data_IF_934223355685
#
_entry.id   IF_934223355685
#
_cell.length_a   1.000
_cell.length_b   1.000
_cell.length_c   1.000
_cell.angle_alpha   90.00
_cell.angle_beta   90.00
_cell.angle_gamma   90.00
#
_symmetry.space_group_name_H-M   'P 1'
#
loop_
_entity.id
_entity.type
_entity.pdbx_description
1 polymer ?
#
# COMPACT_ATOMS: atom_id res chain seq x y z
N UNK A 1 -28.50 -24.92 -21.84
CA UNK A 1 -28.13 -26.23 -21.56
C UNK A 1 -27.66 -26.89 -22.57
N UNK A 2 -26.14 -27.03 -22.81
CA UNK A 2 -25.73 -28.50 -23.93
C UNK A 2 -24.55 -28.37 -23.08
N UNK A 3 -24.31 -29.34 -22.41
CA UNK A 3 -23.46 -30.07 -21.73
C UNK A 3 -22.39 -31.17 -22.42
N UNK A 4 -21.04 -31.50 -22.14
CA UNK A 4 -20.82 -32.63 -22.59
C UNK A 4 -20.07 -33.27 -23.87
N UNK A 5 -18.79 -33.36 -24.24
CA UNK A 5 -17.89 -33.88 -23.44
C UNK A 5 -16.48 -34.09 -24.51
N UNK A 6 -15.45 -33.70 -24.20
CA UNK A 6 -14.20 -34.20 -24.66
C UNK A 6 -12.84 -34.47 -23.80
N UNK A 7 -12.06 -35.64 -23.67
CA UNK A 7 -11.74 -36.17 -22.54
C UNK A 7 -10.17 -36.52 -22.88
N UNK A 8 -9.33 -36.45 -22.25
CA UNK A 8 -8.02 -36.98 -21.85
C UNK A 8 -6.45 -36.96 -23.26
N UNK A 9 -5.84 -35.98 -22.59
CA UNK A 9 -4.11 -36.55 -22.49
C UNK A 9 -3.66 -36.71 -21.68
N UNK A 10 -3.00 -37.74 -20.56
CA UNK A 10 -2.41 -37.73 -19.50
C UNK A 10 -1.06 -37.94 -20.01
N UNK A 11 -0.06 -36.86 -19.62
CA UNK A 11 1.37 -37.47 -19.95
C UNK A 11 2.14 -36.77 -18.65
N UNK A 12 2.51 -37.97 -17.64
CA UNK A 12 3.53 -38.04 -16.17
C UNK A 12 5.29 -38.19 -17.07
N UNK A 13 5.77 -36.91 -16.50
CA UNK A 13 7.65 -37.32 -16.93
C UNK A 13 7.93 -36.88 -15.27
N UNK A 14 8.71 -37.91 -14.80
CA UNK A 14 9.54 -37.91 -13.41
C UNK A 14 10.91 -37.11 -13.19
N UNK A 15 10.88 -36.70 -12.15
CA UNK A 15 11.69 -35.77 -11.69
C UNK A 15 13.49 -36.51 -11.70
N UNK A 16 14.34 -35.91 -12.23
CA UNK A 16 15.51 -36.24 -11.45
C UNK A 16 16.39 -34.96 -11.69
N UNK A 17 16.97 -34.73 -10.52
CA UNK A 17 17.73 -33.99 -9.84
C UNK A 17 19.42 -34.77 -9.96
N UNK A 18 20.19 -34.04 -10.55
CA UNK A 18 21.75 -34.21 -11.12
C UNK A 18 22.41 -33.61 -10.41
N UNK A 19 23.63 -33.35 -9.66
CA UNK A 19 24.42 -32.85 -8.70
C UNK A 19 25.74 -32.30 -9.17
N UNK A 20 26.00 -31.58 -9.83
CA UNK A 20 27.62 -31.01 -8.77
C UNK A 20 28.90 -31.30 -9.28
N UNK A 21 29.57 -29.73 -9.60
CA UNK A 21 31.34 -29.97 -9.44
C UNK A 21 31.89 -29.36 -10.81
N UNK A 22 32.42 -28.62 -10.97
CA UNK A 22 33.98 -28.66 -11.64
C UNK A 22 34.38 -26.86 -10.46
N UNK A 23 35.24 -27.04 -9.75
CA UNK A 23 35.68 -26.45 -9.25
C UNK A 23 37.17 -26.15 -10.08
N UNK A 24 37.46 -24.80 -9.42
CA UNK A 24 38.92 -24.02 -10.05
C UNK A 24 39.29 -23.58 -11.57
N UNK A 25 40.37 -22.41 -11.41
CA UNK A 25 41.12 -21.30 -10.22
C UNK A 25 41.03 -20.30 -10.04
N UNK A 26 40.80 -19.66 -9.10
CA UNK A 26 40.72 -17.70 -8.82
C UNK A 26 42.14 -17.69 -9.56
N UNK A 27 41.72 -16.37 -10.44
CA UNK A 27 43.06 -15.11 -10.64
C UNK A 27 42.78 -14.02 -9.47
N UNK A 28 43.62 -14.09 -9.02
CA UNK A 28 43.95 -13.10 -8.00
C UNK A 28 44.14 -11.57 -8.62
N UNK A 29 43.83 -10.85 -8.17
CA UNK A 29 44.40 -9.32 -8.19
C UNK A 29 42.70 -8.85 -8.75
N UNK A 30 42.04 -8.14 -7.86
CA UNK A 30 41.35 -6.75 -7.86
C UNK A 30 41.80 -5.46 -8.88
N UNK A 31 40.93 -4.96 -10.04
CA UNK A 31 41.01 -4.02 -10.42
C UNK A 31 39.66 -3.88 -10.75
N UNK A 32 39.08 -3.19 -9.09
CA UNK A 32 38.09 -2.37 -9.38
C UNK A 32 38.08 -0.95 -9.40
N UNK A 33 37.94 -0.70 -10.80
CA UNK A 33 38.09 0.57 -10.61
C UNK A 33 37.42 1.47 -9.61
N UNK A 34 37.45 2.95 -9.38
CA UNK A 34 37.00 3.10 -8.44
C UNK A 34 35.32 3.36 -8.53
N UNK A 35 34.37 2.78 -8.11
CA UNK A 35 32.78 2.69 -7.99
C UNK A 35 32.73 3.80 -7.54
N UNK A 36 32.29 4.78 -7.91
CA UNK A 36 31.57 6.21 -7.21
C UNK A 36 30.52 5.24 -6.71
N UNK A 37 30.70 5.81 -5.53
CA UNK A 37 29.61 5.30 -4.33
C UNK A 37 28.37 6.00 -4.78
N UNK A 38 27.31 4.74 -5.33
CA UNK A 38 25.95 5.32 -5.64
C UNK A 38 25.58 5.49 -3.91
N UNK A 39 25.15 6.64 -3.97
CA UNK A 39 24.77 6.92 -2.75
C UNK A 39 23.31 5.95 -2.19
N UNK A 40 23.45 5.48 -1.10
CA UNK A 40 22.44 4.58 -0.23
C UNK A 40 21.36 5.24 -1.01
N UNK A 41 20.39 4.77 -2.26
CA UNK A 41 18.81 4.81 -2.42
C UNK A 41 18.31 4.72 -1.01
N UNK A 42 18.17 5.60 -0.66
CA UNK A 42 16.84 5.99 0.58
C UNK A 42 15.59 5.76 -0.50
N UNK A 43 15.36 4.73 -0.84
CA UNK A 43 13.87 4.50 -0.50
C UNK A 43 13.40 5.73 -0.28
N UNK A 44 13.21 6.38 -0.71
CA UNK A 44 12.04 7.53 0.14
C UNK A 44 11.18 6.94 1.58
N UNK A 45 11.57 6.73 2.68
CA UNK A 45 11.18 6.78 3.58
C UNK A 45 10.23 8.03 3.40
N UNK A 46 9.03 7.62 3.04
CA UNK A 46 8.06 8.87 2.83
C UNK A 46 7.95 9.07 4.46
N UNK A 47 8.53 9.75 4.81
CA UNK A 47 8.52 10.35 6.60
C UNK A 47 7.32 10.81 6.11
N UNK A 48 6.40 10.22 6.92
CA UNK A 48 4.85 11.21 7.61
C UNK A 48 5.63 12.40 8.03
N UNK A 49 6.13 13.30 7.55
CA UNK A 49 6.07 14.86 7.79
C UNK A 49 4.77 14.93 8.53
N UNK A 50 5.04 15.97 9.34
CA UNK A 50 3.49 16.42 10.33
C UNK A 50 2.65 16.97 9.38
N UNK A 51 2.09 16.62 9.01
CA UNK A 51 0.69 16.98 7.46
C UNK A 51 -0.42 18.12 8.53
N UNK A 52 0.74 19.30 8.96
CA UNK A 52 -0.41 20.31 9.91
C UNK A 52 -0.36 21.98 8.94
N UNK A 53 0.20 21.75 7.96
CA UNK A 53 0.47 23.35 7.47
C UNK A 53 -0.40 23.24 6.39
N UNK A 54 -0.90 22.58 5.54
CA UNK A 54 -1.95 22.87 4.40
C UNK A 54 -3.13 21.61 4.06
N UNK A 55 -4.40 22.93 4.65
CA UNK A 55 -5.67 21.28 3.97
C UNK A 55 -5.01 21.11 2.26
N UNK A 56 -5.83 19.87 2.55
CA UNK A 56 -5.77 19.24 1.20
C UNK A 56 -6.44 20.07 -0.07
N UNK A 57 -5.73 19.20 -0.84
CA UNK A 57 -6.56 20.07 -1.96
C UNK A 57 -7.88 19.50 -2.23
N UNK A 58 -9.34 19.74 -2.33
CA UNK A 58 -10.41 18.77 -2.76
C UNK A 58 -10.39 17.85 -3.94
N UNK A 59 -9.82 18.46 -4.99
CA UNK A 59 -9.64 17.48 -6.19
C UNK A 59 -8.33 16.28 -5.99
N UNK A 60 -7.45 16.10 -4.95
CA UNK A 60 -6.63 15.06 -4.54
C UNK A 60 -7.17 14.19 -3.75
N UNK A 61 -8.04 12.85 -4.15
CA UNK A 61 -8.95 12.28 -3.13
C UNK A 61 -7.32 11.19 -2.40
N UNK A 62 -6.15 11.51 -2.93
CA UNK A 62 -5.16 10.73 -2.14
C UNK A 62 -4.76 11.69 -0.99
N UNK A 63 -4.56 13.18 -1.31
CA UNK A 63 -4.44 13.69 -0.03
C UNK A 63 -5.56 13.90 0.60
N UNK A 64 -6.53 14.05 0.75
CA UNK A 64 -7.82 13.83 1.41
C UNK A 64 -7.86 12.47 1.95
N UNK A 65 -7.71 11.87 1.49
CA UNK A 65 -7.37 9.82 2.33
C UNK A 65 -6.22 10.02 3.67
N UNK A 66 -5.33 10.68 3.23
CA UNK A 66 -4.24 10.82 4.83
C UNK A 66 -4.25 11.77 5.07
N UNK A 67 -5.24 12.69 4.82
CA UNK A 67 -5.78 13.84 5.91
C UNK A 67 -6.73 13.66 7.01
N UNK A 68 -7.73 12.47 6.18
CA UNK A 68 -9.02 12.32 6.96
C UNK A 68 -8.37 11.31 8.17
N UNK A 69 -7.64 10.36 7.80
CA UNK A 69 -6.73 8.98 8.81
C UNK A 69 -6.04 9.76 9.33
N UNK A 70 -5.46 10.66 9.21
CA UNK A 70 -4.57 11.54 10.55
C UNK A 70 -5.67 12.27 11.53
N UNK A 71 -7.03 12.97 11.02
CA UNK A 71 -7.53 13.06 11.51
C UNK A 71 -8.39 12.54 12.64
N UNK A 72 -9.03 11.53 12.06
CA UNK A 72 -9.33 10.37 12.57
C UNK A 72 -8.39 9.75 13.60
N UNK A 73 -7.20 9.30 13.83
CA UNK A 73 -6.34 9.03 14.44
C UNK A 73 -6.07 10.15 15.71
N UNK A 74 -6.10 11.67 15.43
CA UNK A 74 -6.22 12.24 16.30
C UNK A 74 -7.52 12.76 17.20
N UNK A 75 -8.43 11.67 16.65
CA UNK A 75 -9.73 11.94 17.38
C UNK A 75 -10.85 12.77 17.01
N UNK A 76 -10.18 13.78 16.39
CA UNK A 76 -10.73 14.71 15.21
C UNK A 76 -11.82 14.02 14.14
N UNK A 77 -12.60 13.77 14.70
CA UNK A 77 -14.10 13.27 14.35
C UNK A 77 -14.42 14.01 12.89
N UNK A 78 -15.37 15.45 13.21
CA UNK A 78 -15.41 16.01 12.42
C UNK A 78 -14.95 16.07 11.32
N UNK A 79 -13.44 16.46 11.56
CA UNK A 79 -12.41 17.20 10.33
C UNK A 79 -12.34 15.56 9.48
N UNK A 80 -12.09 14.09 9.78
CA UNK A 80 -12.04 12.90 9.25
C UNK A 80 -13.67 13.00 8.80
N UNK A 81 -14.92 13.15 8.80
CA UNK A 81 -16.09 13.11 8.19
C UNK A 81 -15.75 14.18 7.48
N UNK A 82 -15.50 15.20 7.08
CA UNK A 82 -15.36 16.40 6.03
C UNK A 82 -14.13 15.63 5.32
N UNK A 83 -13.26 15.36 5.20
CA UNK A 83 -12.32 14.78 3.95
C UNK A 83 -13.00 13.36 3.49
N UNK A 84 -13.24 12.63 4.52
CA UNK A 84 -14.26 11.61 4.27
C UNK A 84 -14.86 11.46 2.68
N UNK A 85 -16.46 12.50 3.16
CA UNK A 85 -17.63 12.71 2.35
C UNK A 85 -16.81 13.63 1.05
N UNK A 86 -15.91 14.61 1.48
CA UNK A 86 -15.27 15.31 0.20
C UNK A 86 -14.66 14.35 -0.66
N UNK A 87 -13.98 12.86 -0.79
CA UNK A 87 -13.45 12.18 -1.23
C UNK A 87 -14.63 11.39 -2.11
N UNK A 88 -16.03 10.95 -0.70
CA UNK A 88 -17.19 10.55 -1.53
C UNK A 88 -18.11 11.01 -2.29
N UNK A 89 -18.09 12.84 -2.70
CA UNK A 89 -18.75 13.16 -3.26
C UNK A 89 -18.18 13.65 -4.44
N UNK A 90 -16.50 13.49 -4.84
CA UNK A 90 -15.89 13.11 -5.99
C UNK A 90 -16.12 12.07 -6.70
N UNK A 91 -16.95 10.80 -6.24
CA UNK A 91 -17.85 9.88 -6.84
C UNK A 91 -16.41 8.50 -7.04
N UNK A 92 -15.58 8.80 -5.57
CA UNK A 92 -14.81 7.62 -5.37
C UNK A 92 -15.57 6.70 -4.29
N UNK A 93 -15.71 5.26 -4.56
CA UNK A 93 -16.54 4.65 -3.92
C UNK A 93 -15.41 3.45 -3.28
N UNK A 94 -15.62 3.08 -2.26
CA UNK A 94 -14.88 1.91 -1.81
C UNK A 94 -15.66 1.11 -0.60
N UNK A 95 -15.28 0.22 -0.19
CA UNK A 95 -15.84 -0.82 1.08
C UNK A 95 -14.87 -0.12 2.26
N UNK A 96 -13.67 0.14 1.73
CA UNK A 96 -12.96 0.97 2.91
C UNK A 96 -13.04 2.34 3.36
N UNK A 97 -13.66 3.08 2.29
CA UNK A 97 -14.18 4.78 2.60
C UNK A 97 -15.19 4.70 3.21
N UNK A 98 -16.36 3.65 2.69
CA UNK A 98 -17.50 3.63 3.68
C UNK A 98 -17.34 3.40 5.18
N UNK A 99 -16.55 2.42 5.67
CA UNK A 99 -15.99 1.84 6.85
C UNK A 99 -15.38 2.92 7.40
N UNK A 100 -14.52 3.67 7.15
CA UNK A 100 -13.82 4.68 7.90
C UNK A 100 -14.87 5.98 7.79
N UNK A 101 -15.76 6.20 6.87
CA UNK A 101 -16.57 7.22 6.94
C UNK A 101 -17.40 7.09 8.13
N UNK A 102 -18.23 5.48 8.52
CA UNK A 102 -19.36 5.37 9.21
C UNK A 102 -18.42 4.96 10.45
N UNK A 103 -16.97 4.73 10.75
CA UNK A 103 -16.42 4.54 12.21
C UNK A 103 -16.32 6.20 12.81
N UNK A 104 -15.71 6.96 12.08
CA UNK A 104 -16.08 8.30 12.30
C UNK A 104 -17.07 9.17 12.99
N UNK A 105 -18.24 8.49 11.96
CA UNK A 105 -20.07 9.42 12.95
C UNK A 105 -19.78 8.93 14.25
N UNK A 106 -19.61 7.07 14.24
CA UNK A 106 -19.68 6.73 15.57
C UNK A 106 -18.91 7.52 17.15
N UNK A 107 -17.59 7.18 16.26
CA UNK A 107 -16.73 7.96 17.22
C UNK A 107 -17.09 9.22 18.09
N UNK A 108 -17.21 10.06 16.66
CA UNK A 108 -18.00 11.55 17.09
C UNK A 108 -18.93 11.72 18.06
N UNK A 109 -20.10 10.27 17.94
CA UNK A 109 -21.44 10.62 18.99
C UNK A 109 -21.07 10.37 20.43
N UNK A 110 -20.03 8.85 20.24
CA UNK A 110 -19.21 8.86 21.78
C UNK A 110 -18.81 10.17 22.34
N UNK A 111 -18.41 10.68 21.64
CA UNK A 111 -17.06 11.69 22.34
C UNK A 111 -18.36 12.88 23.00
N UNK A 112 -19.33 13.21 21.97
CA UNK A 112 -20.75 14.44 22.35
C UNK A 112 -21.65 13.60 23.31
N UNK A 113 -21.79 12.50 23.80
CA UNK A 113 -22.27 11.38 24.91
C UNK A 113 -21.63 11.59 26.23
N UNK A 114 -20.09 11.82 26.29
CA UNK A 114 -19.30 11.51 27.46
C UNK A 114 -19.06 12.81 28.03
N UNK A 115 -19.53 13.64 27.45
CA UNK A 115 -19.08 14.97 28.41
C UNK A 115 -20.97 15.83 28.40
#
# INVERSE_FOLDING_TARGET
>A
MRRFFIIIALLALSATFAQAQTEQPMPTEAQEQPQQQGQPQEQPQQEQQPLFTMKPSPNNPEALWDAAAAAYNAADYLTAIEYYTTILDGGRHSAELYYNLANAYFKREQVGEAL
#
